data_IF_747157168982
#
_entry.id   IF_747157168982
#
_cell.length_a   1.000
_cell.length_b   1.000
_cell.length_c   1.000
_cell.angle_alpha   90.00
_cell.angle_beta   90.00
_cell.angle_gamma   90.00
#
_symmetry.space_group_name_H-M   'P 1'
#
loop_
_entity.id
_entity.type
_entity.pdbx_description
1 polymer ?
#
# COMPACT_ATOMS: atom_id res chain seq x y z
N UNK A 1 -11.90 8.81 -13.56
CA UNK A 1 -11.36 8.21 -14.29
C UNK A 1 -9.63 8.79 -14.02
N UNK A 2 -8.57 8.13 -14.30
CA UNK A 2 -7.46 8.64 -13.87
C UNK A 2 -6.16 7.49 -14.16
N UNK A 3 -4.81 8.52 -14.36
CA UNK A 3 -3.78 7.32 -15.02
C UNK A 3 -2.58 7.68 -13.63
N UNK A 4 -1.96 6.34 -13.43
CA UNK A 4 -0.68 6.57 -12.36
C UNK A 4 0.52 5.89 -13.35
N UNK A 5 1.81 6.22 -13.34
CA UNK A 5 2.91 5.36 -13.65
C UNK A 5 3.86 5.41 -12.68
N UNK A 6 4.67 4.19 -12.90
CA UNK A 6 5.66 3.68 -12.09
C UNK A 6 6.88 3.51 -12.62
N UNK A 7 7.93 3.90 -12.83
CA UNK A 7 9.76 3.36 -12.66
C UNK A 7 10.24 2.50 -12.54
N UNK A 8 10.36 0.88 -12.64
CA UNK A 8 10.86 0.04 -11.59
C UNK A 8 12.17 0.21 -12.67
N UNK A 9 13.30 -0.12 -11.37
CA UNK A 9 15.03 -0.75 -11.80
C UNK A 9 15.30 -1.66 -10.80
N UNK A 10 16.04 -2.45 -11.43
CA UNK A 10 17.24 -3.33 -10.24
C UNK A 10 18.05 -2.21 -9.46
N UNK A 11 18.10 -2.74 -8.87
CA UNK A 11 19.11 -1.74 -7.61
C UNK A 11 20.67 -1.49 -8.33
N UNK A 12 20.90 -2.78 -9.06
CA UNK A 12 22.41 -2.80 -9.67
C UNK A 12 22.40 -1.53 -10.60
N UNK A 13 21.19 -1.75 -11.71
CA UNK A 13 20.86 -1.26 -12.88
C UNK A 13 20.71 0.42 -12.61
N UNK A 14 20.07 0.72 -11.01
CA UNK A 14 20.29 1.92 -11.29
C UNK A 14 21.29 2.83 -10.40
N UNK A 15 22.16 1.77 -9.73
CA UNK A 15 23.69 2.56 -9.13
C UNK A 15 24.47 2.52 -10.59
N UNK A 16 24.35 1.63 -11.51
CA UNK A 16 25.27 1.59 -12.95
C UNK A 16 24.97 2.86 -13.79
N UNK A 17 23.67 3.84 -13.67
CA UNK A 17 23.16 4.60 -14.55
C UNK A 17 22.96 5.81 -13.58
N UNK A 18 23.38 5.78 -12.81
CA UNK A 18 23.49 7.23 -11.29
C UNK A 18 22.12 8.11 -11.26
N UNK A 19 21.29 6.65 -11.46
CA UNK A 19 19.71 7.15 -11.06
C UNK A 19 19.10 7.83 -9.30
N UNK A 20 18.57 9.02 -9.17
CA UNK A 20 18.03 8.68 -7.87
C UNK A 20 16.85 7.58 -7.77
N UNK A 21 16.99 7.13 -6.89
CA UNK A 21 16.26 6.27 -6.15
C UNK A 21 15.27 7.11 -5.27
N UNK A 22 13.68 7.10 -5.52
CA UNK A 22 12.62 7.32 -4.42
C UNK A 22 12.50 6.22 -3.20
N UNK A 23 11.84 5.25 -3.73
CA UNK A 23 11.57 3.96 -2.81
C UNK A 23 12.71 3.30 -3.04
N UNK A 24 12.50 1.94 -2.46
CA UNK A 24 12.52 0.61 -2.47
C UNK A 24 11.63 -0.05 -1.96
N UNK A 25 11.20 -1.38 -3.15
CA UNK A 25 10.19 -2.45 -2.81
C UNK A 25 10.74 -3.66 -1.93
N UNK A 26 10.58 -3.30 -0.46
CA UNK A 26 11.11 -4.34 0.33
C UNK A 26 10.75 -5.79 0.48
N UNK A 27 9.16 -5.84 0.42
CA UNK A 27 8.38 -6.96 0.58
C UNK A 27 6.88 -7.22 -0.39
N UNK A 28 6.54 -8.01 -0.72
CA UNK A 28 5.19 -8.13 -1.63
C UNK A 28 4.59 -9.17 -0.90
N UNK A 29 3.45 -9.61 -0.66
CA UNK A 29 2.36 -10.57 -0.05
C UNK A 29 0.84 -10.63 -1.27
N UNK A 30 0.25 -11.72 -1.03
CA UNK A 30 -1.05 -11.59 -1.17
C UNK A 30 -1.35 -12.74 -0.84
N UNK A 31 -3.39 -12.47 -0.34
CA UNK A 31 -3.47 -13.60 0.15
C UNK A 31 -5.52 -13.72 -0.42
N UNK A 32 -5.97 -14.04 0.10
CA UNK A 32 -7.23 -14.68 -0.37
C UNK A 32 -8.51 -15.16 0.72
N UNK A 33 -9.51 -14.32 0.76
CA UNK A 33 -10.66 -14.66 1.54
C UNK A 33 -11.98 -14.47 0.74
N UNK A 34 -11.91 -15.64 0.22
CA UNK A 34 -13.44 -15.83 -1.29
C UNK A 34 -14.49 -14.80 -0.73
N UNK A 35 -14.90 -15.49 0.57
CA UNK A 35 -16.29 -14.95 1.21
C UNK A 35 -16.48 -13.48 1.98
N UNK A 36 -14.81 -13.30 2.72
CA UNK A 36 -14.61 -12.31 3.09
C UNK A 36 -13.26 -11.68 2.18
N UNK A 37 -13.81 -11.24 1.20
CA UNK A 37 -12.65 -10.62 0.30
C UNK A 37 -12.20 -9.68 0.79
N UNK A 38 -13.26 -8.12 1.43
CA UNK A 38 -12.63 -7.21 2.18
C UNK A 38 -11.84 -7.48 3.51
N UNK A 39 -11.30 -8.32 3.95
CA UNK A 39 -10.73 -8.25 4.88
C UNK A 39 -9.55 -9.32 4.48
N UNK A 40 -9.29 -9.57 3.52
CA UNK A 40 -7.96 -9.90 2.87
C UNK A 40 -6.72 -9.22 3.06
N UNK A 41 -7.05 -8.27 2.72
CA UNK A 41 -5.83 -7.52 3.18
C UNK A 41 -4.89 -7.14 4.68
N UNK A 42 -5.87 -7.49 6.00
CA UNK A 42 -5.72 -7.76 6.94
C UNK A 42 -4.53 -9.30 7.54
N UNK A 43 -4.85 -9.81 6.80
CA UNK A 43 -3.91 -10.90 6.14
C UNK A 43 -2.52 -10.92 4.89
N UNK A 44 -2.52 -10.18 4.07
CA UNK A 44 -1.25 -9.80 3.44
C UNK A 44 -0.63 -8.80 3.53
N UNK A 45 -1.22 -7.70 4.33
CA UNK A 45 -0.08 -6.73 5.31
C UNK A 45 0.57 -7.40 6.43
N UNK A 46 0.46 -8.02 6.94
CA UNK A 46 1.28 -9.18 7.85
C UNK A 46 2.36 -10.07 7.34
N UNK A 47 2.52 -10.18 6.28
CA UNK A 47 2.72 -10.97 5.31
C UNK A 47 3.46 -10.57 4.52
N UNK A 48 3.37 -9.62 4.32
CA UNK A 48 4.15 -8.16 3.09
C UNK A 48 5.24 -8.10 4.22
N UNK A 49 4.74 -7.61 5.04
CA UNK A 49 5.70 -7.18 6.24
C UNK A 49 7.26 -7.93 6.68
N UNK A 50 6.16 -8.98 6.98
CA UNK A 50 7.04 -10.58 7.22
C UNK A 50 8.45 -10.65 6.25
N UNK A 51 7.61 -10.90 5.31
CA UNK A 51 8.28 -10.58 3.65
C UNK A 51 9.90 -9.63 3.60
N UNK A 52 9.19 -8.62 4.17
CA UNK A 52 10.18 -7.49 4.03
C UNK A 52 11.39 -7.89 5.46
N UNK A 53 11.14 -8.93 6.23
CA UNK A 53 12.01 -8.73 7.45
C UNK A 53 11.84 -7.37 8.09
N UNK A 54 10.81 -7.16 8.14
CA UNK A 54 10.31 -6.14 9.51
C UNK A 54 9.40 -6.32 10.12
N UNK A 55 8.98 -5.28 11.58
CA UNK A 55 7.92 -5.75 12.31
C UNK A 55 6.91 -4.52 11.94
N UNK A 56 5.86 -4.58 12.27
CA UNK A 56 4.46 -3.66 12.43
C UNK A 56 4.50 -2.52 12.75
N UNK A 57 5.42 -2.04 13.81
CA UNK A 57 5.78 -1.32 14.71
C UNK A 57 6.93 -0.36 14.29
N UNK A 58 7.55 -1.39 12.91
CA UNK A 58 8.40 -0.59 12.18
C UNK A 58 7.73 -0.06 10.98
N UNK A 59 6.38 0.40 10.65
CA UNK A 59 5.79 0.89 9.55
C UNK A 59 5.51 2.44 10.05
N UNK A 60 5.67 3.14 9.44
CA UNK A 60 4.82 4.80 9.84
C UNK A 60 3.62 4.86 9.30
N UNK A 61 3.39 4.38 7.87
CA UNK A 61 2.38 4.70 7.22
C UNK A 61 1.36 3.53 6.47
N UNK A 62 0.27 3.60 6.47
CA UNK A 62 -0.42 2.90 5.49
C UNK A 62 -1.59 3.06 4.64
N UNK A 63 -1.51 2.88 3.27
CA UNK A 63 -2.29 2.90 2.13
C UNK A 63 -3.14 2.02 1.83
N UNK A 64 -4.88 1.81 2.29
CA UNK A 64 -5.35 0.55 1.92
C UNK A 64 -6.49 1.21 1.33
N UNK A 65 -6.96 0.73 0.02
CA UNK A 65 -7.99 0.93 -0.86
C UNK A 65 -9.38 0.55 -0.32
N UNK A 66 -9.78 1.55 -0.45
CA UNK A 66 -11.44 2.33 0.05
C UNK A 66 -12.33 1.92 -0.97
N UNK A 67 -12.14 0.30 -1.23
CA UNK A 67 -13.48 0.04 -2.58
C UNK A 67 -14.86 0.43 -1.55
N UNK A 68 -14.74 0.19 -0.85
CA UNK A 68 -16.21 0.58 0.02
C UNK A 68 -15.56 0.92 1.64
N UNK A 69 -16.01 1.81 2.84
CA UNK A 69 -15.55 2.68 3.48
C UNK A 69 -14.75 1.29 4.69
N UNK A 70 -16.06 0.70 4.71
CA UNK A 70 -16.14 -0.50 5.48
C UNK A 70 -14.65 -1.16 5.88
N UNK A 71 -14.16 -1.21 4.52
CA UNK A 71 -12.69 -2.08 4.07
C UNK A 71 -11.47 -1.60 4.72
N UNK A 72 -11.27 -0.15 4.96
CA UNK A 72 -10.75 0.12 5.13
C UNK A 72 -10.84 0.04 6.89
N UNK A 73 -11.95 1.12 7.27
CA UNK A 73 -12.34 0.23 8.92
C UNK A 73 -11.87 -0.61 9.43
N UNK A 74 -12.73 -2.28 8.55
CA UNK A 74 -12.56 -3.17 8.89
C UNK A 74 -11.03 -3.99 9.29
N UNK A 75 -10.18 -3.72 8.40
CA UNK A 75 -8.68 -3.74 8.05
C UNK A 75 -7.88 -2.82 9.37
N UNK A 76 -8.63 -1.75 9.72
CA UNK A 76 -7.64 -0.45 10.67
C UNK A 76 -7.81 -1.27 11.99
N UNK A 77 -9.06 -1.93 11.97
CA UNK A 77 -9.63 -2.71 13.62
C UNK A 77 -8.78 -4.15 13.65
N UNK A 78 -8.92 -4.62 12.60
CA UNK A 78 -8.14 -5.64 12.25
C UNK A 78 -6.52 -6.02 12.71
N UNK A 79 -5.84 -5.07 12.56
CA UNK A 79 -4.44 -5.06 12.73
C UNK A 79 -4.01 -3.69 13.25
N UNK A 80 -5.04 -3.49 13.96
CA UNK A 80 -4.59 -2.70 15.62
C UNK A 80 -3.90 -1.46 14.61
N UNK A 81 -3.93 -0.84 13.64
CA UNK A 81 -3.53 0.45 13.13
C UNK A 81 -4.23 1.76 13.95
N UNK A 82 -3.39 2.83 14.32
CA UNK A 82 -3.42 4.03 14.66
C UNK A 82 -4.52 4.54 12.98
N UNK A 83 -5.57 5.48 13.64
CA UNK A 83 -6.17 6.69 12.39
C UNK A 83 -5.40 7.39 11.62
N UNK A 84 -4.44 7.95 12.07
CA UNK A 84 -3.24 9.02 12.04
C UNK A 84 -2.67 8.43 11.32
N UNK A 85 -2.14 7.11 10.95
CA UNK A 85 -0.99 6.28 10.43
C UNK A 85 -1.58 5.82 8.71
N UNK A 86 -3.30 5.93 8.78
CA UNK A 86 -4.03 5.38 7.66
C UNK A 86 -4.45 6.26 7.09
N UNK A 87 -4.52 6.29 5.58
CA UNK A 87 -4.88 7.18 3.84
C UNK A 87 -4.98 8.49 4.54
N UNK A 88 -3.79 8.69 5.05
CA UNK A 88 -3.95 10.10 6.06
C UNK A 88 -4.03 11.56 4.23
N UNK A 89 -4.15 11.21 3.45
CA UNK A 89 -4.50 11.66 2.24
C UNK A 89 -5.92 11.84 2.04
N UNK A 90 -6.42 11.02 2.65
CA UNK A 90 -7.74 10.58 1.40
C UNK A 90 -7.82 8.98 0.95
N UNK A 91 -8.58 8.45 1.18
CA UNK A 91 -8.44 7.39 0.20
C UNK A 91 -9.15 7.17 -0.74
N UNK A 92 -9.80 5.75 -1.27
CA UNK A 92 -11.06 6.19 -2.48
C UNK A 92 -12.10 6.32 -2.18
N UNK A 93 -13.07 6.26 -1.22
CA UNK A 93 -13.96 7.28 -1.12
C UNK A 93 -13.71 8.30 -1.64
N UNK A 94 -12.85 9.63 -1.32
CA UNK A 94 -12.71 11.01 -1.63
C UNK A 94 -12.00 11.21 -3.03
N UNK A 95 -11.42 10.18 -3.16
CA UNK A 95 -10.22 10.30 -4.48
C UNK A 95 -11.06 9.40 -5.65
N UNK A 96 -11.65 8.72 -5.53
CA UNK A 96 -12.30 7.48 -6.85
C UNK A 96 -10.89 6.01 -6.73
N UNK A 97 -11.95 5.37 -7.16
CA UNK A 97 -11.06 4.28 -7.66
C UNK A 97 -11.19 3.84 -9.05
N UNK A 98 -10.39 4.53 -9.83
CA UNK A 98 -10.29 4.14 -11.06
C UNK A 98 -9.65 2.76 -11.43
N UNK A 99 -10.00 1.31 -11.55
CA UNK A 99 -9.92 0.05 -11.13
C UNK A 99 -8.33 -0.20 -11.22
N UNK A 100 -8.08 0.03 -12.72
CA UNK A 100 -6.76 -0.28 -13.05
C UNK A 100 -5.89 0.38 -12.46
N UNK A 101 -5.72 1.93 -12.65
CA UNK A 101 -4.56 3.09 -11.67
C UNK A 101 -4.67 2.75 -10.57
N UNK A 102 -5.70 2.20 -9.24
CA UNK A 102 -5.48 2.48 -7.84
C UNK A 102 -4.60 1.80 -7.77
N UNK A 103 -3.98 1.01 -8.11
CA UNK A 103 -2.70 -0.43 -8.12
C UNK A 103 -1.68 1.08 -7.44
N UNK A 104 -1.46 1.70 -8.62
CA UNK A 104 0.08 2.04 -8.98
C UNK A 104 -0.51 4.07 -8.11
N UNK A 105 -1.66 4.07 -8.13
CA UNK A 105 -1.87 5.80 -7.81
C UNK A 105 -1.48 5.53 -5.75
N UNK A 106 -1.94 4.16 -5.19
CA UNK A 106 -2.01 4.14 -4.27
C UNK A 106 -0.35 4.03 -3.52
N UNK A 107 0.38 3.69 -4.05
CA UNK A 107 1.97 3.56 -3.99
C UNK A 107 2.45 4.80 -4.30
N UNK A 108 1.86 5.81 -5.22
CA UNK A 108 2.45 7.26 -5.56
C UNK A 108 1.95 8.05 -4.43
N UNK A 109 0.45 7.90 -4.38
CA UNK A 109 0.10 8.43 -2.81
C UNK A 109 0.82 8.34 -1.51
N UNK A 110 1.34 7.18 -1.39
CA UNK A 110 1.98 7.12 0.07
C UNK A 110 3.53 7.47 -0.54
N UNK A 111 3.66 7.71 -1.10
CA UNK A 111 5.34 8.08 -1.31
C UNK A 111 5.42 9.77 -1.26
N UNK A 112 4.35 10.32 -1.11
CA UNK A 112 3.94 11.74 -1.41
C UNK A 112 3.55 12.20 0.56
N UNK A 113 3.48 11.47 1.40
CA UNK A 113 3.56 11.52 2.97
C UNK A 113 4.90 11.62 3.32
N UNK A 114 6.06 10.89 2.31
CA UNK A 114 7.11 11.06 2.45
C UNK A 114 8.40 12.11 2.21
#
# INVERSE_FOLDING_TARGET
>A
DGVATLVLVSGEKALDLGLKVIAKISGYADAAAPELFPTAPAIAIPKAISNAGLKGSEIDFYEINEAFSVMALGNQKLLGLSPEKLNVHGGAVSLGHPLGCSRARILVTLLGVI
#
